data_IF_431674369843
#
_entry.id   IF_431674369843
#
_cell.length_a   1.000
_cell.length_b   1.000
_cell.length_c   1.000
_cell.angle_alpha   90.00
_cell.angle_beta   90.00
_cell.angle_gamma   90.00
#
_symmetry.space_group_name_H-M   'P 1'
#
loop_
_entity.id
_entity.type
_entity.pdbx_description
1 polymer ?
#
# COMPACT_ATOMS: atom_id res chain seq x y z
N UNK A 1 -1.61 7.56 2.31
CA UNK A 1 -1.16 7.54 0.91
C UNK A 1 -2.99 8.86 0.65
N UNK A 2 -2.61 9.33 -0.37
CA UNK A 2 -3.84 9.87 -1.00
C UNK A 2 -4.29 9.92 -2.22
N UNK A 3 -5.73 10.06 -3.10
CA UNK A 3 -5.55 9.60 -3.80
C UNK A 3 -5.48 10.65 -5.08
N UNK A 4 -5.03 12.17 -4.26
CA UNK A 4 -4.56 13.25 -5.41
C UNK A 4 -2.94 13.15 -5.56
N UNK A 5 -2.23 11.50 -5.53
CA UNK A 5 -0.98 11.27 -5.12
C UNK A 5 -0.74 10.42 -6.72
N UNK A 6 -1.98 9.29 -7.03
CA UNK A 6 -1.50 8.82 -7.89
C UNK A 6 -2.59 9.79 -9.12
N UNK A 7 -1.40 9.15 -9.64
CA UNK A 7 -1.17 10.02 -11.79
C UNK A 7 -2.72 8.99 -12.21
N UNK A 8 -3.56 9.81 -12.42
CA UNK A 8 -4.79 9.63 -13.61
C UNK A 8 -5.37 8.60 -12.38
N UNK A 9 -6.40 7.51 -13.69
CA UNK A 9 -7.00 6.33 -12.95
C UNK A 9 -8.59 7.05 -12.24
N UNK A 10 -8.83 8.37 -13.28
CA UNK A 10 -10.06 8.49 -12.55
C UNK A 10 -11.32 7.26 -12.44
N UNK A 11 -11.57 7.27 -13.74
CA UNK A 11 -12.58 5.83 -13.74
C UNK A 11 -12.43 4.80 -12.56
N UNK A 12 -11.91 4.36 -12.33
CA UNK A 12 -11.03 3.73 -11.40
C UNK A 12 -11.09 3.98 -9.67
N UNK A 13 -11.13 5.19 -9.59
CA UNK A 13 -11.23 6.13 -8.57
C UNK A 13 -12.31 6.18 -8.18
N UNK A 14 -13.10 6.77 -9.35
CA UNK A 14 -15.06 6.97 -8.87
C UNK A 14 -15.45 5.32 -8.95
N UNK A 15 -15.17 4.51 -9.29
CA UNK A 15 -15.60 3.27 -8.94
C UNK A 15 -15.65 2.66 -7.28
N UNK A 16 -13.99 2.79 -6.73
CA UNK A 16 -14.06 2.74 -5.52
C UNK A 16 -14.45 3.71 -4.94
N UNK A 17 -15.24 4.53 -5.06
CA UNK A 17 -15.46 5.44 -4.47
C UNK A 17 -17.45 5.10 -4.15
N UNK A 18 -17.39 4.93 -4.99
CA UNK A 18 -18.69 4.46 -5.59
C UNK A 18 -19.33 3.13 -4.41
N UNK A 19 -18.46 1.97 -4.46
CA UNK A 19 -18.08 0.98 -3.25
C UNK A 19 -18.27 1.39 -2.29
N UNK A 20 -17.60 2.63 -1.60
CA UNK A 20 -17.57 2.88 -0.33
C UNK A 20 -18.92 4.04 0.02
N UNK A 21 -19.77 4.61 -0.79
CA UNK A 21 -20.40 5.07 -0.79
C UNK A 21 -21.69 4.47 -0.94
N UNK A 22 -22.02 3.44 -1.77
CA UNK A 22 -22.99 2.33 -1.37
C UNK A 22 -22.91 1.44 -0.89
N UNK A 23 -21.72 1.35 0.32
CA UNK A 23 -21.88 -0.02 0.95
C UNK A 23 -21.77 -1.32 0.54
N UNK A 24 -20.78 -1.41 -0.87
CA UNK A 24 -20.94 -2.67 -1.07
C UNK A 24 -18.99 -3.25 -1.48
N UNK A 25 -18.23 -2.87 -0.40
CA UNK A 25 -16.83 -3.24 -0.27
C UNK A 25 -16.85 -4.77 -0.66
N UNK A 26 -16.57 -5.25 -1.53
CA UNK A 26 -16.21 -7.37 -1.34
C UNK A 26 -14.86 -7.00 -0.73
N UNK A 27 -14.75 -8.65 0.06
CA UNK A 27 -14.02 -8.89 0.78
C UNK A 27 -12.73 -8.93 0.30
N UNK A 28 -12.56 -9.13 -0.73
CA UNK A 28 -11.39 -9.03 -2.13
C UNK A 28 -10.94 -8.38 -2.70
N UNK A 29 -10.24 -7.56 -3.49
CA UNK A 29 -10.37 -6.74 -4.26
C UNK A 29 -9.01 -7.14 -5.19
N UNK A 30 -9.18 -7.23 -6.56
CA UNK A 30 -7.71 -8.06 -7.10
C UNK A 30 -7.39 -6.00 -8.25
N UNK A 31 -6.50 -5.31 -8.25
CA UNK A 31 -6.28 -4.49 -8.92
C UNK A 31 -5.13 -5.01 -10.23
N UNK A 32 -5.55 -4.99 -11.28
CA UNK A 32 -4.71 -5.40 -12.47
C UNK A 32 -4.06 -4.34 -13.51
N UNK A 33 -3.68 -4.44 -14.22
CA UNK A 33 -3.13 -3.88 -15.15
C UNK A 33 -1.53 -4.09 -15.75
N UNK A 34 -1.08 -3.56 -16.98
CA UNK A 34 0.15 -3.45 -17.13
C UNK A 34 1.29 -2.79 -15.72
N UNK A 35 2.23 -2.80 -16.19
CA UNK A 35 3.45 -2.90 -15.42
C UNK A 35 3.60 -1.10 -15.62
N UNK A 36 3.41 -0.35 -14.28
CA UNK A 36 3.08 1.10 -14.55
C UNK A 36 2.40 1.34 -14.49
N UNK A 37 1.46 1.40 -14.77
CA UNK A 37 -0.07 2.28 -14.42
C UNK A 37 -0.71 2.04 -13.33
N UNK A 38 -0.04 2.02 -11.93
CA UNK A 38 -0.66 2.97 -10.71
C UNK A 38 -1.32 2.12 -9.98
N UNK A 39 -1.20 1.08 -10.40
CA UNK A 39 -2.15 -0.57 -9.20
C UNK A 39 -1.98 -0.45 -7.82
N UNK A 40 -0.68 -0.34 -7.75
CA UNK A 40 0.31 -0.30 -6.09
C UNK A 40 -0.47 1.30 -5.67
N UNK A 41 0.15 2.05 -6.24
CA UNK A 41 -0.76 3.64 -5.37
C UNK A 41 -2.08 3.61 -5.24
N UNK A 42 -3.28 3.01 -6.33
CA UNK A 42 -4.77 3.21 -6.11
C UNK A 42 -4.56 2.25 -5.68
N UNK A 43 -4.39 1.40 -5.09
CA UNK A 43 -4.68 0.39 -3.97
C UNK A 43 -4.15 0.93 -2.47
N UNK A 44 -2.96 1.49 -2.61
CA UNK A 44 -2.54 1.98 -1.49
C UNK A 44 -3.61 3.06 -1.02
N UNK A 45 -3.86 3.95 -2.06
CA UNK A 45 -4.44 5.15 -1.84
C UNK A 45 -5.98 4.50 -1.31
N UNK A 46 -6.52 3.42 -1.91
CA UNK A 46 -7.65 2.64 -1.06
C UNK A 46 -7.56 2.56 -0.16
N UNK A 47 -6.71 2.11 0.47
CA UNK A 47 -6.51 1.11 1.65
C UNK A 47 -6.03 2.58 2.77
N UNK A 48 -5.62 3.51 2.49
CA UNK A 48 -5.83 4.58 2.92
C UNK A 48 -6.63 5.15 3.56
N UNK A 49 -8.09 5.47 2.52
CA UNK A 49 -8.97 6.30 2.63
C UNK A 49 -9.84 4.96 3.40
N UNK A 50 -10.09 4.07 3.40
CA UNK A 50 -10.95 2.82 3.77
C UNK A 50 -10.52 2.77 5.44
N UNK A 51 -9.15 3.46 5.74
CA UNK A 51 -8.98 3.47 7.20
C UNK A 51 -8.67 4.65 7.98
N UNK A 52 -9.49 5.54 7.37
CA UNK A 52 -9.73 6.85 7.39
C UNK A 52 -8.99 8.23 7.26
N UNK A 53 -8.01 7.80 6.15
CA UNK A 53 -7.26 8.97 5.45
C UNK A 53 -8.48 10.10 4.85
N UNK A 54 -8.59 11.14 4.49
CA UNK A 54 -9.59 11.91 4.01
C UNK A 54 -9.37 11.91 2.19
N UNK A 55 -10.57 12.01 1.67
CA UNK A 55 -10.33 12.10 0.17
C UNK A 55 -11.74 13.78 -0.16
N UNK A 56 -11.36 13.76 -0.62
CA UNK A 56 -11.53 15.39 -1.32
C UNK A 56 -12.76 15.59 -0.17
N UNK A 57 -11.98 16.01 1.16
CA UNK A 57 -12.58 16.52 2.51
C UNK A 57 -13.30 15.38 3.48
N UNK A 58 -13.53 14.41 2.70
CA UNK A 58 -14.20 13.40 3.25
C UNK A 58 -13.38 12.35 3.93
N UNK A 59 -13.89 11.43 5.19
CA UNK A 59 -13.16 10.05 5.85
C UNK A 59 -14.63 9.36 6.41
N UNK A 60 -13.92 7.97 6.22
CA UNK A 60 -14.55 6.80 6.84
C UNK A 60 -15.01 7.21 8.19
N UNK A 61 -14.28 7.91 8.78
CA UNK A 61 -14.35 8.10 10.14
C UNK A 61 -15.23 9.67 10.53
N UNK A 62 -15.69 9.83 11.93
CA UNK A 62 -16.98 10.66 11.76
C UNK A 62 -16.35 12.23 12.96
N UNK A 63 -14.91 11.67 13.98
CA UNK A 63 -13.94 12.72 14.56
C UNK A 63 -12.73 12.81 13.98
N UNK A 64 -12.65 14.38 13.84
CA UNK A 64 -11.38 14.82 13.39
C UNK A 64 -10.02 14.29 13.77
N UNK A 65 -10.05 14.63 15.47
CA UNK A 65 -8.85 13.71 15.84
C UNK A 65 -8.38 12.41 15.75
N UNK A 66 -9.53 11.34 15.26
CA UNK A 66 -9.46 10.28 14.89
C UNK A 66 -8.82 9.70 13.44
N UNK A 67 -9.53 11.25 12.68
CA UNK A 67 -8.66 11.25 11.66
C UNK A 67 -7.82 11.57 10.75
N UNK A 68 -7.12 12.77 12.34
CA UNK A 68 -5.46 13.34 12.20
C UNK A 68 -4.60 12.00 12.87
N UNK A 69 -5.17 11.42 13.78
CA UNK A 69 -4.35 10.03 14.45
C UNK A 69 -4.53 9.03 13.42
N UNK A 70 -5.32 8.85 12.11
CA UNK A 70 -5.20 7.76 11.37
C UNK A 70 -4.24 7.99 10.47
N UNK A 71 -4.48 9.40 9.57
CA UNK A 71 -3.43 10.45 8.98
C UNK A 71 -2.07 10.07 9.52
N UNK A 72 -2.26 10.20 10.51
CA UNK A 72 -0.28 10.34 11.35
C UNK A 72 0.15 9.54 10.86
N UNK A 73 -0.53 7.63 11.13
CA UNK A 73 -0.25 6.42 10.85
C UNK A 73 0.20 6.05 9.87
N UNK A 74 -0.83 6.40 9.08
CA UNK A 74 -0.60 6.16 7.63
C UNK A 74 0.10 6.26 6.78
N UNK A 75 0.93 7.73 7.14
CA UNK A 75 2.02 8.60 6.77
C UNK A 75 3.42 7.89 6.88
N UNK A 76 3.55 7.53 7.88
CA UNK A 76 4.40 6.19 8.32
C UNK A 76 4.06 5.07 7.93
N UNK A 77 2.87 4.52 7.29
CA UNK A 77 2.44 3.14 6.94
C UNK A 77 2.34 2.70 8.36
N UNK A 78 1.95 2.70 9.10
CA UNK A 78 2.85 1.82 10.27
C UNK A 78 1.14 1.64 10.84
N UNK A 79 -0.52 1.89 10.49
CA UNK A 79 -2.12 1.69 10.98
C UNK A 79 -1.67 -0.02 11.22
N UNK A 80 -2.38 -0.14 12.38
CA UNK A 80 -2.01 -1.50 12.90
C UNK A 80 -3.06 -2.33 12.32
N UNK A 81 -4.16 -1.61 11.36
CA UNK A 81 -5.07 -2.42 10.62
C UNK A 81 -4.83 -2.51 8.96
N UNK A 82 -3.27 -2.52 8.66
CA UNK A 82 -3.00 -2.12 7.74
C UNK A 82 -1.51 -3.30 7.63
N UNK A 83 -1.67 -4.39 6.39
CA UNK A 83 -0.70 -5.17 6.97
C UNK A 83 -0.32 -5.63 5.07
N UNK A 84 0.97 -5.73 4.78
CA UNK A 84 1.47 -6.51 3.89
C UNK A 84 2.09 -7.65 3.62
N UNK A 85 1.73 -8.05 2.73
CA UNK A 85 2.16 -9.41 1.84
C UNK A 85 2.98 -9.17 0.65
N UNK A 86 4.59 -9.36 0.64
CA UNK A 86 4.82 -9.23 -1.06
C UNK A 86 6.23 -9.88 -0.88
N UNK A 87 6.51 -10.17 -2.11
CA UNK A 87 8.10 -11.56 -2.03
C UNK A 87 9.14 -11.09 -1.42
N UNK A 88 9.75 -12.12 -1.09
CA UNK A 88 10.91 -11.84 -0.37
C UNK A 88 12.00 -12.79 -0.84
N UNK A 89 13.32 -12.64 -0.35
CA UNK A 89 14.64 -13.51 -0.92
C UNK A 89 14.74 -14.12 0.80
N UNK A 90 15.75 -14.96 0.73
CA UNK A 90 16.37 -15.41 1.66
C UNK A 90 17.71 -14.91 1.89
N UNK A 91 18.25 -14.27 2.95
CA UNK A 91 19.54 -13.94 2.59
C UNK A 91 21.12 -15.01 2.40
N UNK A 92 21.63 -14.03 1.94
CA UNK A 92 22.75 -15.06 1.89
C UNK A 92 23.70 -15.74 2.82
N UNK A 93 23.69 -17.06 3.49
CA UNK A 93 24.15 -17.71 4.34
C UNK A 93 23.34 -18.18 5.16
N UNK A 94 21.88 -18.24 4.53
CA UNK A 94 20.68 -18.71 5.61
C UNK A 94 20.34 -20.36 5.22
N UNK A 95 20.17 -20.96 6.34
CA UNK A 95 20.29 -22.59 6.14
C UNK A 95 18.82 -22.94 5.21
N UNK A 96 18.69 -24.02 5.37
CA UNK A 96 17.76 -24.44 4.05
C UNK A 96 16.71 -24.77 5.17
N UNK A 97 16.53 -24.74 6.30
CA UNK A 97 15.46 -24.69 6.78
C UNK A 97 14.60 -23.11 7.67
N UNK A 98 15.70 -22.06 7.06
CA UNK A 98 15.29 -20.59 7.79
C UNK A 98 13.97 -20.56 6.35
N UNK A 99 13.12 -19.93 7.58
CA UNK A 99 11.72 -19.47 6.70
C UNK A 99 11.88 -17.76 6.72
N UNK A 100 11.64 -17.35 5.40
CA UNK A 100 11.47 -16.19 5.38
C UNK A 100 10.13 -15.60 4.88
N UNK A 101 9.75 -14.29 5.95
CA UNK A 101 8.50 -13.93 6.25
C UNK A 101 8.64 -12.69 5.57
N UNK A 102 7.51 -11.88 5.60
CA UNK A 102 7.35 -10.47 4.95
C UNK A 102 7.91 -9.61 6.09
N UNK A 103 7.54 -10.05 7.44
CA UNK A 103 8.22 -9.28 8.43
C UNK A 103 9.20 -8.91 8.82
N UNK A 104 10.49 -9.98 8.13
CA UNK A 104 11.62 -9.83 8.15
C UNK A 104 12.29 -8.96 6.76
N UNK A 105 11.28 -7.82 6.41
CA UNK A 105 11.85 -7.06 5.38
C UNK A 105 10.95 -5.46 6.07
N UNK A 106 9.94 -5.77 6.84
CA UNK A 106 9.15 -4.57 6.93
C UNK A 106 9.62 -3.18 6.46
N UNK A 107 11.31 -3.02 7.46
CA UNK A 107 11.63 -2.06 7.29
C UNK A 107 12.10 -1.07 6.06
N UNK A 108 12.26 -2.32 5.06
CA UNK A 108 12.96 -2.23 4.07
C UNK A 108 11.59 -1.79 2.65
N UNK A 109 10.57 -2.50 3.43
CA UNK A 109 9.29 -1.84 2.53
C UNK A 109 8.50 -0.97 2.90
N UNK A 110 9.13 -0.40 4.16
CA UNK A 110 8.49 0.98 4.42
C UNK A 110 8.91 1.96 3.85
N UNK A 111 10.40 1.98 3.82
CA UNK A 111 11.64 2.49 3.29
C UNK A 111 11.32 3.06 1.76
N UNK A 112 10.88 1.91 0.82
CA UNK A 112 10.51 1.77 -0.43
C UNK A 112 9.11 2.53 -0.70
N UNK A 113 8.59 2.38 0.20
CA UNK A 113 6.92 3.07 -0.05
C UNK A 113 7.01 4.57 0.50
N UNK A 114 8.36 5.00 1.23
CA UNK A 114 8.22 6.74 1.77
C UNK A 114 9.11 6.98 0.35
N UNK A 115 9.74 6.58 -0.29
CA UNK A 115 10.31 7.20 -1.54
C UNK A 115 9.61 7.19 -2.45
N UNK A 116 8.75 6.12 -3.32
CA UNK A 116 7.64 6.35 -4.02
C UNK A 116 7.36 4.99 -4.34
N UNK A 117 5.24 5.16 -4.73
CA UNK A 117 4.63 4.23 -4.49
C UNK A 117 4.96 3.34 -5.74
N UNK A 118 5.70 4.04 -7.00
CA UNK A 118 5.76 3.44 -8.56
C UNK A 118 7.00 2.73 -8.55
N UNK A 119 7.29 1.98 -7.95
CA UNK A 119 8.23 1.32 -8.09
C UNK A 119 7.68 -0.44 -8.81
N UNK A 120 9.11 -1.07 -9.34
CA UNK A 120 8.95 -2.39 -10.09
C UNK A 120 9.61 -3.43 -9.44
N UNK A 121 8.95 -4.80 -8.97
CA UNK A 121 9.60 -6.06 -8.17
C UNK A 121 11.02 -6.49 -9.09
N UNK A 122 12.07 -5.52 -9.96
CA UNK A 122 13.46 -5.42 -9.54
C UNK A 122 13.73 -4.37 -8.93
N UNK A 123 13.07 -3.20 -8.41
CA UNK A 123 13.59 -2.01 -7.16
C UNK A 123 13.73 -3.01 -6.33
N UNK A 124 12.35 -3.41 -5.88
CA UNK A 124 12.10 -4.00 -4.55
C UNK A 124 12.87 -5.03 -3.90
N UNK A 125 13.12 -5.87 -4.90
CA UNK A 125 14.56 -7.46 -4.91
C UNK A 125 15.70 -6.75 -4.37
N UNK A 126 16.12 -5.65 -5.43
CA UNK A 126 17.65 -4.83 -5.48
C UNK A 126 17.61 -3.90 -3.94
N UNK A 127 16.17 -3.22 -3.17
CA UNK A 127 16.71 -2.82 -2.03
C UNK A 127 16.73 -4.26 -0.64
N UNK A 128 15.86 -5.40 -1.13
CA UNK A 128 16.66 -6.21 -0.04
C UNK A 128 17.74 -7.31 -0.26
N UNK A 129 18.46 -6.76 -0.99
CA UNK A 129 20.00 -6.95 -1.56
C UNK A 129 20.24 -8.24 -2.49
N UNK A 130 19.41 -8.49 -3.50
CA UNK A 130 19.12 -9.34 -4.61
C UNK A 130 20.22 -9.09 -5.02
N UNK A 131 21.45 -9.98 -5.56
CA UNK A 131 22.51 -9.46 -6.96
C UNK A 131 21.61 -9.94 -8.27
N UNK A 132 22.22 -8.65 -8.85
CA UNK A 132 21.76 -8.64 -9.90
C UNK A 132 21.93 -9.72 -10.96
N UNK A 133 21.78 -10.73 -10.96
CA UNK A 133 21.88 -11.88 -11.93
C UNK A 133 21.94 -11.78 -13.53
#
# INVERSE_FOLDING_TARGET
MRFDKVIGQEEAKMRLRQLVDEERIPHALMFTGPTGSGKMSLALAFASFLLGERWDGKSTLNSDAAIANAEAMLAKWQHPDLHFSYPTIKPKGAGSDTKVTSDDYAKEWRQMLMGDTYFSLEQWMTLMGAEKQ
#
